data_IF_724960266911
#
_entry.id   IF_724960266911
#
_cell.length_a   1.000
_cell.length_b   1.000
_cell.length_c   1.000
_cell.angle_alpha   90.00
_cell.angle_beta   90.00
_cell.angle_gamma   90.00
#
_symmetry.space_group_name_H-M   'P 1'
#
loop_
_entity.id
_entity.type
_entity.pdbx_description
1 polymer ?
#
# COMPACT_ATOMS: atom_id res chain seq x y z
N UNK A 1 0.15 -8.55 -1.30
CA UNK A 1 0.25 -8.24 -2.78
C UNK A 1 0.97 -7.69 -3.59
N UNK A 2 1.48 -7.93 -4.72
CA UNK A 2 2.31 -7.09 -5.63
C UNK A 2 1.82 -5.93 -6.52
N UNK A 3 2.61 -5.46 -7.01
CA UNK A 3 1.87 -4.37 -7.80
C UNK A 3 0.99 -4.88 -8.37
N UNK A 4 0.77 -5.50 -9.98
CA UNK A 4 0.16 -5.13 -10.89
C UNK A 4 -1.34 -5.86 -10.35
N UNK A 5 -1.20 -6.70 -9.18
CA UNK A 5 -2.48 -7.18 -8.78
C UNK A 5 -2.95 -6.14 -7.88
N UNK A 6 -2.20 -4.92 -7.00
CA UNK A 6 -2.79 -3.76 -6.67
C UNK A 6 -3.52 -2.71 -7.66
N UNK A 7 -2.64 -2.98 -8.67
CA UNK A 7 -3.16 -2.14 -9.74
C UNK A 7 -4.53 -2.44 -10.34
N UNK A 8 -4.97 -3.61 -10.21
CA UNK A 8 -6.23 -4.02 -11.40
C UNK A 8 -7.02 -3.92 -10.09
N UNK A 9 -7.20 -4.07 -8.91
CA UNK A 9 -7.76 -4.01 -7.62
C UNK A 9 -8.55 -2.65 -7.35
N UNK A 10 -7.78 -1.41 -7.55
CA UNK A 10 -8.08 0.08 -6.72
C UNK A 10 -9.32 -0.01 -7.60
N UNK A 11 -8.83 0.52 -9.42
CA UNK A 11 -10.50 0.95 -10.00
C UNK A 11 -11.50 -0.20 -9.71
N UNK A 12 -11.07 -1.05 -8.93
CA UNK A 12 -12.62 -2.20 -9.25
C UNK A 12 -13.17 -1.45 -7.64
N UNK A 13 -12.32 -1.37 -6.55
CA UNK A 13 -12.31 -0.50 -5.09
C UNK A 13 -13.44 0.35 -5.42
N UNK A 14 -13.00 1.52 -5.99
CA UNK A 14 -13.70 2.78 -6.76
C UNK A 14 -14.79 2.46 -7.27
N UNK A 15 -15.03 1.53 -8.56
CA UNK A 15 -16.58 1.33 -8.86
C UNK A 15 -17.60 0.64 -8.15
N UNK A 16 -17.35 -0.14 -7.08
CA UNK A 16 -18.03 -0.55 -5.59
C UNK A 16 -18.52 0.40 -5.15
N UNK A 17 -17.78 1.80 -4.82
CA UNK A 17 -18.04 2.38 -3.49
C UNK A 17 -19.36 3.39 -4.29
N UNK A 18 -20.34 3.32 -3.46
CA UNK A 18 -21.13 4.39 -3.57
C UNK A 18 -21.06 5.74 -3.32
N UNK A 19 -21.68 6.54 -4.29
CA UNK A 19 -22.02 7.71 -4.67
C UNK A 19 -21.51 8.45 -3.42
N UNK A 20 -21.33 9.40 -2.97
CA UNK A 20 -20.26 9.41 -1.76
C UNK A 20 -19.87 8.38 -0.81
N UNK A 21 -19.32 7.30 -0.72
CA UNK A 21 -18.97 7.05 -0.38
C UNK A 21 -16.92 7.01 0.13
N UNK A 22 -16.82 6.40 1.64
CA UNK A 22 -15.88 6.55 1.62
C UNK A 22 -14.77 5.27 1.55
N UNK A 23 -13.52 5.16 0.89
CA UNK A 23 -12.40 4.38 1.47
C UNK A 23 -11.59 4.86 2.13
N UNK A 24 -11.18 3.43 2.83
CA UNK A 24 -10.38 3.36 4.10
C UNK A 24 -9.27 2.14 3.70
N UNK A 25 -7.82 2.62 3.49
CA UNK A 25 -6.81 1.43 3.33
C UNK A 25 -5.98 1.55 4.59
N UNK A 26 -5.13 0.50 4.97
CA UNK A 26 -4.22 0.77 5.73
C UNK A 26 -2.84 0.46 5.00
N UNK A 27 -2.04 1.01 5.21
CA UNK A 27 -0.72 0.41 4.44
C UNK A 27 0.63 0.39 5.91
N UNK A 28 1.47 -0.44 5.42
CA UNK A 28 2.53 -0.51 6.57
C UNK A 28 3.22 0.65 7.02
N UNK A 29 2.85 1.55 8.13
CA UNK A 29 3.74 2.49 8.80
C UNK A 29 5.16 2.76 9.26
N UNK A 30 5.87 3.83 9.39
CA UNK A 30 7.41 3.65 9.85
C UNK A 30 7.79 2.60 10.50
N UNK A 31 7.23 2.47 11.71
CA UNK A 31 7.95 1.38 12.47
C UNK A 31 8.02 -0.20 11.52
N UNK A 32 6.45 -0.32 10.75
CA UNK A 32 7.03 -1.84 9.81
C UNK A 32 7.80 -1.63 8.78
N UNK A 33 7.97 -0.39 8.00
CA UNK A 33 8.81 -0.16 7.34
C UNK A 33 10.40 -0.28 7.77
N UNK A 34 10.72 -0.11 8.56
CA UNK A 34 12.16 0.02 9.24
C UNK A 34 12.53 -1.45 9.52
N UNK A 35 11.91 -2.40 9.22
CA UNK A 35 11.88 -3.93 8.95
C UNK A 35 12.93 -4.01 7.76
N UNK A 36 12.45 -3.11 6.71
CA UNK A 36 13.25 -3.16 5.04
C UNK A 36 15.08 -3.04 5.26
N UNK A 37 15.43 -2.49 6.71
CA UNK A 37 16.80 -1.90 6.27
C UNK A 37 17.07 -0.82 5.21
N UNK A 38 18.47 -0.28 5.53
CA UNK A 38 18.66 1.42 4.97
C UNK A 38 18.61 0.75 3.33
N UNK A 39 18.92 -0.01 2.74
CA UNK A 39 18.68 -0.36 1.11
C UNK A 39 17.00 -0.59 1.04
N UNK A 40 16.46 -1.53 1.92
CA UNK A 40 15.11 -0.98 1.49
C UNK A 40 14.53 -0.33 1.27
N UNK A 41 14.74 1.02 2.59
CA UNK A 41 14.05 2.24 3.15
C UNK A 41 14.88 3.00 1.66
N UNK A 42 15.58 2.99 1.13
CA UNK A 42 15.82 3.67 -0.18
C UNK A 42 15.30 2.88 -1.57
N UNK A 43 14.86 1.67 -1.27
CA UNK A 43 14.57 1.65 -2.61
C UNK A 43 13.04 1.84 -2.26
N UNK A 44 12.10 1.83 -1.25
CA UNK A 44 10.82 2.41 -0.94
C UNK A 44 10.99 3.93 -1.61
N UNK A 45 11.67 4.78 -1.31
CA UNK A 45 11.70 6.31 -1.17
C UNK A 45 11.94 6.48 -2.88
N UNK A 46 12.83 5.17 -3.43
CA UNK A 46 13.19 6.00 -4.71
C UNK A 46 11.96 5.19 -5.99
N UNK A 47 11.69 4.46 -5.16
CA UNK A 47 10.62 3.22 -6.21
C UNK A 47 8.79 3.59 -5.77
N UNK A 48 8.88 3.94 -4.45
CA UNK A 48 7.60 3.90 -3.95
C UNK A 48 6.89 3.12 -3.62
N UNK A 49 7.31 1.76 -4.08
CA UNK A 49 6.45 -0.02 -3.44
C UNK A 49 8.12 -0.37 -3.45
N UNK A 50 7.51 -1.32 -2.10
CA UNK A 50 8.79 -2.85 -2.71
C UNK A 50 7.91 -4.17 -2.07
N UNK A 51 7.88 -4.77 -2.43
CA UNK A 51 7.39 -5.90 -2.37
C UNK A 51 8.85 -7.11 -2.35
N UNK A 52 8.37 -7.95 -1.19
CA UNK A 52 9.11 -8.82 -0.69
C UNK A 52 8.28 -10.09 -0.44
N UNK A 53 8.87 -11.02 -1.41
CA UNK A 53 8.47 -12.66 -1.19
C UNK A 53 9.19 -13.22 0.16
N UNK A 54 8.46 -14.51 0.37
CA UNK A 54 9.04 -15.55 1.21
C UNK A 54 9.12 -16.61 1.01
N UNK A 55 9.92 -17.64 1.48
CA UNK A 55 9.92 -19.18 1.40
C UNK A 55 8.63 -19.54 2.01
N UNK A 56 8.38 -18.98 3.60
CA UNK A 56 7.72 -19.47 4.50
C UNK A 56 6.36 -20.16 3.87
N UNK A 57 5.67 -19.10 2.57
CA UNK A 57 4.32 -19.05 1.67
C UNK A 57 4.57 -19.95 0.43
N UNK A 58 5.84 -20.34 0.05
CA UNK A 58 5.89 -21.20 -1.19
C UNK A 58 4.87 -22.06 -1.54
N UNK A 59 4.51 -22.30 -1.86
CA UNK A 59 3.37 -23.73 -2.56
C UNK A 59 2.11 -23.44 -1.51
N UNK A 60 1.99 -22.40 -0.72
CA UNK A 60 0.79 -22.46 -0.01
C UNK A 60 0.14 -20.90 -0.23
N UNK A 61 0.49 -20.13 -0.79
CA UNK A 61 0.12 -19.26 -1.36
C UNK A 61 0.88 -19.33 -2.72
N UNK A 62 0.03 -18.19 -3.93
CA UNK A 62 0.41 -17.64 -4.81
C UNK A 62 1.37 -16.83 -5.22
N UNK A 63 2.44 -16.66 -5.61
CA UNK A 63 4.12 -16.43 -5.37
C UNK A 63 3.86 -14.24 -5.59
N UNK A 64 2.52 -13.83 -5.74
CA UNK A 64 2.15 -12.95 -6.15
C UNK A 64 1.78 -12.43 -4.70
N UNK A 65 1.31 -13.38 -3.77
CA UNK A 65 1.02 -12.83 -2.20
C UNK A 65 1.59 -12.72 -1.45
N UNK A 66 2.53 -11.64 -1.16
CA UNK A 66 3.79 -11.73 -0.05
C UNK A 66 3.54 -10.10 0.58
N UNK A 67 4.25 -9.89 0.93
CA UNK A 67 4.51 -8.39 1.73
C UNK A 67 4.66 -7.53 1.24
N UNK A 68 3.88 -5.97 0.94
CA UNK A 68 4.56 -4.97 0.23
C UNK A 68 4.02 -3.53 1.32
N UNK A 69 5.35 -2.94 0.91
CA UNK A 69 5.26 -1.11 1.46
C UNK A 69 5.33 -0.45 0.42
N UNK A 70 4.49 0.61 1.26
CA UNK A 70 4.23 2.22 0.15
C UNK A 70 5.13 3.08 0.60
N UNK A 71 5.56 3.98 0.02
CA UNK A 71 5.88 5.33 0.58
C UNK A 71 4.64 5.81 1.21
N UNK A 72 4.26 7.08 1.58
CA UNK A 72 3.53 8.11 1.60
C UNK A 72 3.09 8.97 0.19
N UNK A 73 3.89 9.13 -0.63
CA UNK A 73 3.58 9.34 -1.87
C UNK A 73 3.14 9.08 -2.84
N UNK A 74 3.51 7.73 -3.29
CA UNK A 74 3.57 6.17 -3.57
C UNK A 74 2.06 6.34 -4.00
N UNK A 75 1.94 5.74 -2.52
CA UNK A 75 0.37 5.38 -2.56
C UNK A 75 -0.57 6.71 -2.39
N UNK A 76 -0.20 7.51 -1.69
CA UNK A 76 -1.38 9.18 -2.40
C UNK A 76 -1.93 9.33 -3.92
N UNK A 77 -0.16 9.55 -4.74
CA UNK A 77 -0.38 9.85 -5.78
C UNK A 77 -1.12 8.71 -6.87
N UNK A 78 -1.28 7.22 -6.75
CA UNK A 78 -2.16 6.50 -7.41
C UNK A 78 -3.40 5.77 -6.54
N UNK A 79 -4.35 7.13 -5.06
CA UNK A 79 -5.10 7.00 -5.29
C UNK A 79 -5.81 8.52 -5.92
N UNK A 80 -4.80 9.31 -5.83
CA UNK A 80 -5.30 10.60 -6.52
C UNK A 80 -6.00 10.42 -7.95
N UNK A 81 -5.06 9.81 -8.70
CA UNK A 81 -5.44 9.27 -9.94
C UNK A 81 -7.07 8.39 -9.82
N UNK A 82 -7.69 8.18 -8.95
CA UNK A 82 -8.91 7.32 -9.34
C UNK A 82 -9.86 8.67 -8.06
N UNK A 83 -9.45 9.41 -7.11
CA UNK A 83 -10.08 9.93 -6.35
C UNK A 83 -9.98 11.38 -6.30
N UNK A 84 -10.99 12.38 -5.87
CA UNK A 84 -10.60 13.55 -5.89
C UNK A 84 -10.40 14.45 -4.31
N UNK A 85 -10.21 13.41 -3.18
CA UNK A 85 -9.81 13.97 -2.29
C UNK A 85 -9.02 12.71 -1.51
N UNK A 86 -7.84 12.91 -1.36
CA UNK A 86 -6.81 11.64 -0.98
C UNK A 86 -6.22 12.16 0.77
N UNK A 87 -6.00 11.66 1.41
CA UNK A 87 -5.43 11.95 2.52
C UNK A 87 -4.24 10.61 3.38
N UNK A 88 -3.77 11.25 3.73
CA UNK A 88 -2.42 10.20 4.25
C UNK A 88 -2.55 10.78 5.75
N UNK A 89 -2.92 9.60 6.88
CA UNK A 89 -2.86 9.46 8.13
C UNK A 89 -1.78 8.44 8.57
N UNK A 90 -0.35 9.49 9.44
CA UNK A 90 0.23 8.48 9.94
C UNK A 90 0.10 8.22 11.30
N UNK A 91 0.21 6.71 11.99
CA UNK A 91 0.42 6.60 13.29
C UNK A 91 1.92 6.37 13.67
N UNK A 92 2.11 7.55 14.45
CA UNK A 92 3.30 7.85 15.38
C UNK A 92 4.02 6.46 15.79
N UNK A 93 3.47 5.81 16.11
CA UNK A 93 4.22 3.99 17.11
C UNK A 93 3.34 3.00 16.10
N UNK A 94 2.31 3.35 15.02
CA UNK A 94 1.52 2.04 15.02
C UNK A 94 2.77 0.92 13.46
N UNK A 95 1.87 0.03 13.90
CA UNK A 95 2.31 -1.03 12.59
C UNK A 95 1.60 -0.67 11.30
N UNK A 96 0.66 0.20 11.18
CA UNK A 96 -0.18 0.95 10.07
C UNK A 96 -0.24 1.77 10.27
N UNK A 97 -0.33 2.40 8.96
CA UNK A 97 -1.06 3.89 8.69
C UNK A 97 -2.35 3.86 7.83
N UNK A 98 -3.16 5.07 8.01
CA UNK A 98 -3.89 4.74 6.63
C UNK A 98 -4.02 5.92 6.06
N UNK A 99 -4.69 5.41 4.47
CA UNK A 99 -5.18 6.07 3.79
C UNK A 99 -6.64 6.25 3.18
N UNK A 100 -7.49 7.63 3.62
CA UNK A 100 -8.60 7.92 3.45
C UNK A 100 -9.02 8.26 1.71
N UNK A 101 -9.68 7.91 1.30
CA UNK A 101 -9.93 8.56 0.02
C UNK A 101 -11.53 9.07 -0.37
N UNK A 102 -12.17 9.77 -1.04
CA UNK A 102 -13.21 9.91 -1.61
C UNK A 102 -13.73 10.36 -3.33
#
# INVERSE_FOLDING_TARGET
>A
LDEERQDAWLPELKRILKPGGVFVMTVHGRRVASALGPNGLQFLQQDGLVHRTTTKLNGIMPEWYNTSWHSQDYITQRLEGLFNDVRYVAILDGMQDFVIAR
#
